data_IF_526491003656
#
_entry.id   IF_526491003656
#
_cell.length_a   1.000
_cell.length_b   1.000
_cell.length_c   1.000
_cell.angle_alpha   90.00
_cell.angle_beta   90.00
_cell.angle_gamma   90.00
#
_symmetry.space_group_name_H-M   'P 1'
#
loop_
_entity.id
_entity.type
_entity.pdbx_description
1 polymer ?
#
# COMPACT_ATOMS: atom_id res chain seq x y z
N UNK A 1 -9.84 0.73 -23.53
CA UNK A 1 -8.81 -0.42 -22.53
C UNK A 1 -7.72 1.16 -22.90
N UNK A 2 -7.47 1.63 -21.44
CA UNK A 2 -6.50 2.80 -21.27
C UNK A 2 -5.20 1.68 -21.37
N UNK A 3 -4.19 1.82 -22.51
CA UNK A 3 -3.23 1.42 -22.31
C UNK A 3 -2.02 2.26 -21.37
N UNK A 4 -2.02 2.34 -20.40
CA UNK A 4 -1.36 2.63 -19.10
C UNK A 4 0.06 2.53 -19.40
N UNK A 5 0.58 3.68 -20.11
CA UNK A 5 2.43 4.09 -19.92
C UNK A 5 2.99 3.83 -18.62
N UNK A 6 3.72 2.88 -18.42
CA UNK A 6 3.89 2.78 -17.33
C UNK A 6 4.76 3.66 -16.81
N UNK A 7 4.84 4.28 -15.51
CA UNK A 7 6.04 5.72 -15.18
C UNK A 7 7.26 4.46 -14.95
N UNK A 8 8.35 5.20 -15.63
CA UNK A 8 9.47 4.97 -15.10
C UNK A 8 10.46 5.86 -14.20
N UNK A 9 10.02 7.19 -14.22
CA UNK A 9 10.61 8.21 -13.42
C UNK A 9 9.72 8.66 -12.17
N UNK A 10 10.35 8.93 -10.96
CA UNK A 10 9.64 9.26 -9.66
C UNK A 10 9.37 11.09 -9.73
N UNK A 11 7.96 11.48 -9.54
CA UNK A 11 7.47 12.72 -10.42
C UNK A 11 8.29 13.73 -8.86
N UNK A 12 8.73 13.44 -7.66
CA UNK A 12 9.61 14.44 -6.86
C UNK A 12 10.65 14.22 -7.46
N UNK A 13 11.81 13.46 -8.17
CA UNK A 13 13.01 13.36 -7.94
C UNK A 13 13.74 12.91 -9.32
N UNK A 14 12.50 12.79 -10.22
CA UNK A 14 13.07 12.21 -11.72
C UNK A 14 13.69 10.67 -11.68
N UNK A 15 13.71 10.51 -10.39
CA UNK A 15 15.18 9.18 -10.55
C UNK A 15 14.25 8.20 -11.12
N UNK A 16 15.21 7.03 -11.58
CA UNK A 16 14.41 5.80 -11.77
C UNK A 16 13.38 5.26 -10.76
N UNK A 17 12.36 4.11 -11.65
CA UNK A 17 11.43 3.56 -10.66
C UNK A 17 11.81 2.09 -10.34
N UNK A 18 11.83 1.39 -9.52
CA UNK A 18 11.85 0.31 -9.27
C UNK A 18 10.16 -0.71 -9.64
N UNK A 19 9.98 -1.55 -9.86
CA UNK A 19 8.94 -2.15 -9.95
C UNK A 19 8.30 -2.10 -8.17
N UNK A 20 9.39 -2.04 -7.13
CA UNK A 20 8.66 -2.52 -6.01
C UNK A 20 8.80 -1.07 -5.59
N UNK A 21 9.03 0.15 -6.29
CA UNK A 21 8.56 1.50 -5.51
C UNK A 21 7.27 1.68 -6.06
N UNK A 22 6.87 1.40 -7.09
CA UNK A 22 5.50 1.66 -8.04
C UNK A 22 4.32 0.64 -7.51
N UNK A 23 5.00 -0.33 -6.91
CA UNK A 23 4.16 -1.37 -5.95
C UNK A 23 3.90 -0.38 -4.89
N UNK A 24 5.01 -0.05 -4.19
CA UNK A 24 4.67 0.77 -2.69
C UNK A 24 3.87 1.77 -3.04
N UNK A 25 4.34 2.48 -4.02
CA UNK A 25 3.46 4.03 -4.44
C UNK A 25 2.15 3.48 -4.49
N UNK A 26 1.27 2.42 -5.31
CA UNK A 26 0.41 1.91 -5.67
C UNK A 26 -0.70 1.60 -4.39
N UNK A 27 -0.09 1.41 -3.37
CA UNK A 27 -0.58 0.95 -1.57
C UNK A 27 -0.75 2.25 -1.00
N UNK A 28 -0.04 3.21 -1.05
CA UNK A 28 -0.20 4.29 -0.49
C UNK A 28 -0.94 5.52 -1.33
N UNK A 29 -1.90 4.41 -2.46
CA UNK A 29 -2.98 5.77 -2.98
C UNK A 29 -2.57 6.53 -3.91
N UNK A 30 -1.29 6.04 -4.44
CA UNK A 30 -0.54 7.16 -5.56
C UNK A 30 -0.89 6.55 -6.74
N UNK A 31 -1.87 6.22 -7.04
CA UNK A 31 -2.52 5.62 -8.18
C UNK A 31 -3.29 6.19 -9.16
N UNK A 32 -3.30 7.47 -9.17
CA UNK A 32 -4.43 8.31 -10.01
C UNK A 32 -3.10 9.70 -10.37
N UNK A 33 -3.68 9.00 -11.65
CA UNK A 33 -3.08 10.00 -12.76
C UNK A 33 -1.70 9.35 -13.39
N UNK A 34 -0.58 8.45 -12.64
CA UNK A 34 0.47 8.48 -12.79
C UNK A 34 1.50 9.41 -11.77
N UNK A 35 1.76 9.32 -10.16
CA UNK A 35 1.97 9.42 -9.85
C UNK A 35 2.99 8.76 -8.84
N UNK A 36 4.08 7.80 -8.82
CA UNK A 36 5.04 7.15 -8.44
C UNK A 36 6.22 8.16 -7.90
N UNK A 37 6.58 7.74 -6.66
CA UNK A 37 7.60 7.85 -5.59
C UNK A 37 8.49 6.62 -5.61
N UNK A 38 9.70 6.89 -6.18
CA UNK A 38 11.20 5.88 -5.50
C UNK A 38 10.89 6.01 -4.05
N UNK A 39 11.49 5.21 -3.78
CA UNK A 39 12.07 4.03 -2.54
C UNK A 39 12.42 5.36 -1.42
N UNK A 40 13.52 6.09 -1.83
CA UNK A 40 14.22 7.26 -1.27
C UNK A 40 13.08 8.79 -1.39
N UNK A 41 12.20 9.03 -1.91
CA UNK A 41 11.11 9.49 -1.59
C UNK A 41 10.10 9.35 -1.31
N UNK A 42 9.85 8.21 -0.81
CA UNK A 42 8.76 7.38 -0.13
C UNK A 42 9.20 7.35 1.27
N UNK A 43 10.55 6.88 1.79
CA UNK A 43 11.42 6.66 3.22
C UNK A 43 11.39 8.33 3.40
N UNK A 44 11.40 9.81 2.71
CA UNK A 44 11.48 11.09 3.04
C UNK A 44 10.27 11.62 3.32
N UNK A 45 9.14 10.89 2.61
CA UNK A 45 7.88 11.18 3.57
C UNK A 45 7.70 12.32 1.98
N UNK A 46 8.37 12.45 1.12
CA UNK A 46 7.93 13.86 -0.56
C UNK A 46 6.46 13.41 -0.71
N UNK A 47 5.96 12.46 -1.24
CA UNK A 47 4.99 12.23 -1.17
C UNK A 47 3.78 12.96 -0.49
N UNK A 48 3.97 13.26 0.64
CA UNK A 48 2.85 13.58 1.14
C UNK A 48 2.60 15.33 0.33
N UNK A 49 3.02 16.04 -0.21
CA UNK A 49 2.81 17.22 -1.18
C UNK A 49 2.80 16.43 -2.28
N UNK A 50 1.70 17.35 -3.29
CA UNK A 50 1.45 17.22 -4.83
C UNK A 50 3.53 17.25 -5.49
N UNK A 51 3.37 16.57 -6.53
CA UNK A 51 4.40 16.89 -7.55
C UNK A 51 5.06 18.12 -8.30
N UNK A 52 5.56 18.45 -8.65
CA UNK A 52 6.05 19.74 -9.50
C UNK A 52 4.95 19.14 -11.12
N UNK A 53 4.55 20.31 -11.22
CA UNK A 53 3.30 20.29 -12.58
C UNK A 53 2.26 19.14 -11.98
N UNK A 54 1.56 19.08 -10.94
CA UNK A 54 0.21 18.79 -10.50
C UNK A 54 -0.54 20.09 -10.87
N UNK A 55 -1.34 19.85 -11.70
CA UNK A 55 -2.34 20.69 -12.22
C UNK A 55 -4.31 20.50 -11.30
N UNK A 56 -3.84 19.40 -10.48
CA UNK A 56 -5.35 19.50 -9.40
C UNK A 56 -4.97 20.26 -8.13
N UNK A 57 -6.71 20.38 -7.33
CA UNK A 57 -6.79 20.86 -6.12
C UNK A 57 -5.55 20.64 -5.20
N UNK A 58 -4.64 21.18 -4.58
CA UNK A 58 -4.17 20.81 -3.03
C UNK A 58 -5.09 19.61 -2.17
N UNK A 59 -6.01 19.93 -1.71
CA UNK A 59 -7.35 19.57 -0.94
C UNK A 59 -7.66 18.50 -1.76
N UNK A 60 -7.90 17.96 -2.81
CA UNK A 60 -7.75 16.77 -3.34
C UNK A 60 -6.25 15.95 -3.53
N UNK A 61 -5.40 15.81 -2.76
CA UNK A 61 -4.00 14.99 -2.84
C UNK A 61 -4.23 14.25 -1.38
N UNK A 62 -4.87 12.95 -2.03
CA UNK A 62 -5.36 12.41 -0.95
C UNK A 62 -4.23 11.49 -0.02
N UNK A 63 -2.97 11.68 -0.88
CA UNK A 63 -1.65 11.08 -0.08
C UNK A 63 -1.44 11.93 0.92
N UNK A 64 -1.89 13.40 1.53
CA UNK A 64 -1.41 13.77 2.66
C UNK A 64 -1.97 13.24 3.91
N UNK A 65 -2.36 12.68 4.11
CA UNK A 65 -3.36 12.12 5.41
C UNK A 65 -3.88 10.96 5.33
N UNK A 66 -4.04 10.37 4.49
CA UNK A 66 -5.22 9.27 5.05
C UNK A 66 -4.87 7.75 4.96
N UNK A 67 -3.32 7.23 4.59
CA UNK A 67 -3.37 5.78 4.12
C UNK A 67 -1.65 5.31 4.93
N UNK A 68 -1.01 6.16 6.12
CA UNK A 68 0.35 6.12 6.47
C UNK A 68 -0.32 5.08 7.71
N UNK A 69 -0.59 3.63 7.65
CA UNK A 69 -0.12 2.99 8.64
C UNK A 69 0.98 3.28 9.14
N UNK A 70 1.64 3.38 10.46
CA UNK A 70 2.65 3.85 11.18
C UNK A 70 3.12 2.20 11.47
N UNK A 71 4.21 2.10 12.02
CA UNK A 71 4.89 0.69 12.07
C UNK A 71 4.18 -0.04 12.72
N UNK A 72 3.41 0.74 14.03
CA UNK A 72 2.37 -0.09 15.25
C UNK A 72 1.17 -0.31 14.39
N UNK A 73 0.57 0.36 13.77
CA UNK A 73 -0.63 0.27 13.11
C UNK A 73 -0.58 -0.86 12.64
N UNK A 74 0.56 -1.38 11.58
CA UNK A 74 0.94 -2.76 10.58
C UNK A 74 1.30 -3.32 11.81
N UNK A 75 2.30 -3.37 13.03
CA UNK A 75 2.06 -4.28 13.98
C UNK A 75 0.79 -5.13 14.20
N UNK A 76 0.11 -4.23 14.26
CA UNK A 76 -1.17 -3.83 15.23
C UNK A 76 -2.28 -5.33 14.25
N UNK A 77 -2.37 -4.58 13.14
CA UNK A 77 -2.46 -5.15 12.23
C UNK A 77 -2.62 -6.36 11.85
N UNK A 78 -1.20 -6.91 11.54
CA UNK A 78 -0.59 -8.13 11.63
C UNK A 78 -0.90 -9.03 13.08
N UNK A 79 -0.75 -8.73 14.14
CA UNK A 79 -0.56 -8.92 15.20
C UNK A 79 -2.85 -9.81 14.93
N UNK A 80 -3.30 -8.49 15.00
CA UNK A 80 -4.61 -9.27 14.77
C UNK A 80 -5.05 -9.96 13.49
N UNK A 81 -4.11 -10.07 12.29
CA UNK A 81 -4.87 -10.98 12.03
C UNK A 81 -4.04 -12.38 11.89
N UNK A 82 -3.11 -12.27 12.66
CA UNK A 82 -2.01 -13.39 13.22
C UNK A 82 -3.17 -14.13 14.20
N UNK A 83 -3.94 -13.41 15.13
CA UNK A 83 -4.91 -14.01 16.19
C UNK A 83 -6.29 -14.79 15.41
N UNK A 84 -6.71 -13.75 14.32
CA UNK A 84 -7.57 -14.63 13.45
C UNK A 84 -7.57 -15.79 12.51
N UNK A 85 -6.26 -15.92 11.91
CA UNK A 85 -5.50 -17.10 11.39
C UNK A 85 -5.09 -18.13 12.67
N UNK A 86 -4.38 -17.93 13.42
CA UNK A 86 -3.88 -19.20 13.90
C UNK A 86 -4.01 -18.92 15.82
N UNK A 87 -4.85 -18.18 16.00
CA UNK A 87 -5.03 -18.03 18.09
C UNK A 87 -5.38 -19.10 18.32
N UNK A 88 -6.29 -19.18 19.57
CA UNK A 88 -7.27 -20.01 20.09
C UNK A 88 -8.60 -20.13 19.73
N UNK A 89 -8.57 -18.66 19.33
CA UNK A 89 -10.23 -18.82 19.02
C UNK A 89 -9.93 -18.29 17.08
N UNK A 90 -8.99 -18.86 16.51
CA UNK A 90 -8.92 -19.27 15.14
C UNK A 90 -10.28 -19.17 14.46
N UNK A 91 -11.11 -18.71 13.20
CA UNK A 91 -11.76 -18.54 12.86
C UNK A 91 -11.38 -20.11 11.97
N UNK A 92 -12.63 -20.59 11.96
CA UNK A 92 -12.33 -22.60 10.95
C UNK A 92 -12.65 -21.69 9.66
N UNK A 93 -11.99 -22.73 8.71
CA UNK A 93 -12.02 -22.22 7.27
C UNK A 93 -13.62 -22.04 6.58
N UNK A 94 -14.13 -22.76 7.15
CA UNK A 94 -16.02 -22.94 6.45
C UNK A 94 -16.38 -21.58 6.94
N UNK A 95 -15.94 -20.73 8.15
CA UNK A 95 -17.03 -19.92 8.38
C UNK A 95 -16.53 -17.83 7.81
N UNK A 96 -14.96 -18.33 7.35
CA UNK A 96 -13.74 -17.75 7.00
C UNK A 96 -14.37 -16.53 6.42
N UNK A 97 -14.92 -16.89 5.00
CA UNK A 97 -15.00 -15.92 4.34
C UNK A 97 -16.81 -15.25 4.43
N UNK A 98 -17.32 -16.17 5.20
CA UNK A 98 -18.54 -15.17 5.88
C UNK A 98 -18.40 -14.02 6.68
N UNK A 99 -17.46 -14.51 7.76
CA UNK A 99 -16.72 -13.51 9.04
C UNK A 99 -15.83 -12.29 8.27
N UNK A 100 -14.97 -12.79 7.98
CA UNK A 100 -14.02 -11.82 7.47
C UNK A 100 -14.26 -11.15 5.20
N UNK A 101 -14.93 -11.43 5.29
CA UNK A 101 -15.42 -11.32 3.63
C UNK A 101 -14.49 -11.23 2.70
N UNK A 102 -13.32 -12.56 2.99
CA UNK A 102 -12.07 -12.73 1.90
C UNK A 102 -11.99 -13.92 2.22
N UNK A 103 -10.81 -14.74 1.55
CA UNK A 103 -10.87 -16.23 1.75
C UNK A 103 -9.70 -16.34 2.91
N UNK A 104 -9.33 -17.14 3.54
CA UNK A 104 -8.15 -17.63 4.23
C UNK A 104 -6.88 -17.19 3.18
N UNK A 105 -6.59 -18.03 2.64
CA UNK A 105 -5.67 -17.49 1.44
C UNK A 105 -5.68 -16.36 1.18
N UNK A 106 -5.90 -15.44 1.07
CA UNK A 106 -6.23 -13.79 1.02
C UNK A 106 -5.65 -13.33 1.89
N UNK A 107 -5.92 -13.71 3.00
CA UNK A 107 -5.80 -13.07 4.18
C UNK A 107 -4.43 -13.08 4.87
N UNK A 108 -3.70 -14.34 4.56
CA UNK A 108 -2.58 -14.93 4.80
C UNK A 108 -1.75 -14.14 3.63
N UNK A 109 -2.00 -14.12 2.43
CA UNK A 109 -1.10 -13.50 1.44
C UNK A 109 -1.16 -11.88 1.44
N UNK A 110 -2.37 -11.54 1.95
CA UNK A 110 -2.16 -10.08 2.90
C UNK A 110 -1.22 -9.71 3.89
N UNK A 111 -1.11 -10.90 4.88
CA UNK A 111 -0.42 -10.60 5.66
C UNK A 111 1.29 -10.76 5.83
N UNK A 112 1.36 -11.79 4.64
CA UNK A 112 2.76 -11.53 4.03
C UNK A 112 3.75 -10.34 3.94
N UNK A 113 2.34 -10.10 2.82
CA UNK A 113 2.58 -8.47 1.93
C UNK A 113 2.62 -7.66 2.90
N UNK A 114 2.02 -7.67 3.98
CA UNK A 114 2.12 -6.36 5.18
C UNK A 114 3.23 -6.32 6.14
N UNK A 115 3.45 -7.96 6.39
CA UNK A 115 4.31 -8.20 7.47
C UNK A 115 6.28 -8.25 6.69
N UNK A 116 6.16 -7.48 5.55
CA UNK A 116 7.50 -7.17 4.96
C UNK A 116 8.20 -8.62 4.47
N UNK A 117 7.22 -9.08 4.11
CA UNK A 117 8.02 -10.86 3.81
C UNK A 117 8.41 -10.49 2.69
N UNK A 118 9.98 -10.47 2.49
CA UNK A 118 11.18 -10.79 0.96
C UNK A 118 10.37 -12.34 0.58
N UNK A 119 10.38 -13.07 -0.33
CA UNK A 119 10.84 -14.18 -0.86
C UNK A 119 11.70 -14.73 -0.41
#
# INVERSE_FOLDING_TARGET
MVSGSVQDHCDWCFGALTDASRARSRWLGLATEGTCACAGCLAAGRYRVPPEGWAGPEEEWLARDQYVLHGDDVRAIVGALNEVLHGPEAIEEREFQTRLGVTRPEALETMRRIGGGRP
#
